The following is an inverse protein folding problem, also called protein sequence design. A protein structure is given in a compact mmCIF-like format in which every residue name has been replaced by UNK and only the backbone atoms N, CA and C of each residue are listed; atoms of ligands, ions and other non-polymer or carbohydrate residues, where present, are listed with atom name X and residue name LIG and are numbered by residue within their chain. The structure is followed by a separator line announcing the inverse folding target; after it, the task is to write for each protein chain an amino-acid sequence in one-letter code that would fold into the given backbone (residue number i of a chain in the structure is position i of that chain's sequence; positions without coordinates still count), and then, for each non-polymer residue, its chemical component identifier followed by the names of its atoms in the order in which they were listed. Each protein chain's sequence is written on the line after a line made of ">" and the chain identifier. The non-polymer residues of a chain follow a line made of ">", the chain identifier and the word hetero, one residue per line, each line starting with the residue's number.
data_IF_261345550639
#
_entry.id   IF_261345550639
#
_cell.length_a   1.000
_cell.length_b   1.000
_cell.length_c   1.000
_cell.angle_alpha   90.00
_cell.angle_beta   90.00
_cell.angle_gamma   90.00
#
_symmetry.space_group_name_H-M   'P 1'
#
loop_
_entity.id
_entity.type
_entity.pdbx_description
1 polymer ?
#
# COMPACT_ATOMS: atom_id res chain seq x y z
N UNK A 1 -23.27 38.32 14.74
CA UNK A 1 -23.44 37.47 15.55
C UNK A 1 -21.94 36.84 15.97
N UNK A 2 -21.70 36.46 17.18
CA UNK A 2 -20.81 35.97 17.94
C UNK A 2 -21.04 34.28 18.08
N UNK A 3 -19.91 34.13 17.03
CA UNK A 3 -18.86 32.82 18.46
C UNK A 3 -19.61 32.58 19.40
N UNK A 4 -19.35 31.40 19.39
CA UNK A 4 -19.11 30.05 20.62
C UNK A 4 -18.32 28.45 19.93
N UNK A 5 -17.35 28.47 19.41
CA UNK A 5 -16.83 26.83 19.57
C UNK A 5 -16.48 26.79 20.59
N UNK A 6 -16.75 26.05 21.40
CA UNK A 6 -16.85 25.60 22.86
C UNK A 6 -15.43 24.78 22.74
N UNK A 7 -14.68 25.30 23.68
CA UNK A 7 -12.66 25.08 23.75
C UNK A 7 -13.01 23.38 24.76
N UNK A 8 -13.17 23.11 23.97
CA UNK A 8 -11.77 21.38 24.43
C UNK A 8 -10.48 21.42 24.32
N UNK A 9 -9.30 22.09 25.51
CA UNK A 9 -8.15 22.01 25.78
C UNK A 9 -7.61 20.56 25.69
N UNK A 10 -7.34 19.92 24.48
CA UNK A 10 -5.93 19.06 24.55
C UNK A 10 -5.15 19.32 23.77
N UNK A 11 -4.05 20.41 25.23
CA UNK A 11 -2.59 20.51 24.96
C UNK A 11 -1.67 19.30 24.40
N UNK A 12 -0.72 19.55 23.74
CA UNK A 12 0.43 19.13 23.54
C UNK A 12 0.93 17.83 22.82
N UNK A 13 0.95 17.28 21.62
CA UNK A 13 2.34 16.75 21.75
C UNK A 13 3.08 17.06 20.33
N UNK A 14 3.83 18.38 20.65
CA UNK A 14 4.68 18.73 19.35
C UNK A 14 5.98 17.24 19.19
N UNK A 15 5.68 17.03 17.87
CA UNK A 15 6.55 15.65 17.87
C UNK A 15 7.44 16.22 16.20
N UNK A 16 8.52 17.33 16.57
CA UNK A 16 8.88 17.40 15.40
C UNK A 16 9.31 16.60 14.39
N UNK A 17 9.48 15.42 13.83
CA UNK A 17 10.13 14.73 13.21
C UNK A 17 11.13 15.16 12.08
N UNK A 18 11.93 15.66 12.46
CA UNK A 18 13.16 16.46 11.54
C UNK A 18 13.26 14.78 10.40
N UNK A 19 12.57 15.31 9.21
CA UNK A 19 13.16 14.32 8.32
C UNK A 19 14.32 15.11 7.39
N UNK A 20 15.23 14.00 8.15
CA UNK A 20 16.43 14.24 8.19
C UNK A 20 16.71 13.17 6.82
N UNK A 21 16.71 13.17 5.39
CA UNK A 21 16.95 12.28 4.53
C UNK A 21 16.61 12.38 2.81
N UNK A 22 17.54 13.07 2.95
CA UNK A 22 17.74 13.14 1.21
C UNK A 22 17.00 14.24 0.42
N UNK A 23 17.90 14.97 -0.34
CA UNK A 23 17.95 16.12 -1.30
C UNK A 23 17.39 15.51 -2.17
N UNK A 24 16.00 16.12 -2.34
CA UNK A 24 15.36 16.13 -3.44
C UNK A 24 15.21 17.65 -3.98
N UNK A 25 16.28 18.35 -4.94
CA UNK A 25 16.22 19.65 -5.46
C UNK A 25 15.74 18.83 -6.99
N UNK A 26 14.47 19.02 -7.24
CA UNK A 26 14.15 19.35 -8.74
C UNK A 26 12.95 19.37 -8.98
N UNK A 27 12.33 21.02 -9.33
CA UNK A 27 11.14 21.43 -9.59
C UNK A 27 10.11 20.53 -10.53
N UNK A 28 9.03 20.11 -9.87
CA UNK A 28 7.84 19.89 -10.83
C UNK A 28 6.73 19.58 -9.91
N UNK A 29 5.86 20.63 -10.17
CA UNK A 29 4.35 20.83 -9.77
C UNK A 29 3.36 19.59 -9.84
N UNK A 30 2.68 19.52 -8.95
CA UNK A 30 1.60 18.87 -9.55
C UNK A 30 1.15 16.98 -9.44
N UNK A 31 -0.06 17.22 -8.57
CA UNK A 31 -0.75 15.77 -8.88
C UNK A 31 -0.21 14.36 -9.15
N UNK A 32 1.03 14.00 -7.86
CA UNK A 32 1.07 12.44 -7.99
C UNK A 32 1.61 11.87 -6.97
N UNK A 33 1.13 12.46 -5.69
CA UNK A 33 0.47 11.90 -4.13
C UNK A 33 -0.58 11.18 -3.70
N UNK A 34 -1.26 11.02 -4.26
CA UNK A 34 -2.95 10.39 -4.31
C UNK A 34 -3.02 8.68 -4.09
N UNK A 35 -1.92 8.40 -4.24
CA UNK A 35 -1.84 6.90 -4.75
C UNK A 35 -1.15 6.28 -3.59
N UNK A 36 -0.39 6.45 -1.97
CA UNK A 36 0.03 6.31 -1.42
C UNK A 36 -1.12 5.79 0.10
N UNK A 37 -2.01 6.15 0.29
CA UNK A 37 -3.39 5.63 1.23
C UNK A 37 -3.84 3.94 0.85
N UNK A 38 -2.77 2.83 0.50
CA UNK A 38 -3.47 1.48 1.18
C UNK A 38 -3.17 0.97 2.21
N UNK A 39 -3.37 1.63 3.05
CA UNK A 39 -3.21 1.31 4.55
C UNK A 39 -4.52 1.04 5.54
N UNK A 40 -5.31 -0.23 4.44
CA UNK A 40 -6.08 -0.76 5.78
C UNK A 40 -6.13 -2.23 5.70
N UNK A 41 -5.22 -2.41 6.88
CA UNK A 41 -5.02 -3.60 7.23
C UNK A 41 -6.08 -3.77 8.11
N UNK A 42 -6.96 -5.04 7.94
CA UNK A 42 -8.72 -5.49 8.65
C UNK A 42 -8.41 -7.17 8.90
N UNK A 43 -8.84 -7.25 10.09
CA UNK A 43 -9.52 -8.40 10.09
C UNK A 43 -9.43 -10.08 9.45
N UNK A 44 -8.58 -10.93 10.21
CA UNK A 44 -8.00 -12.05 9.89
C UNK A 44 -9.61 -13.05 9.96
N UNK A 45 -10.09 -12.70 8.83
CA UNK A 45 -10.96 -14.22 8.84
C UNK A 45 -10.30 -14.44 7.24
N UNK A 46 -9.83 -15.42 6.75
CA UNK A 46 -9.20 -15.95 5.34
C UNK A 46 -10.45 -16.75 4.73
N UNK A 47 -11.56 -15.33 4.26
CA UNK A 47 -12.30 -15.38 3.66
C UNK A 47 -11.09 -15.09 1.94
N UNK A 48 -11.00 -16.60 1.02
CA UNK A 48 -10.53 -16.36 -0.01
C UNK A 48 -11.32 -15.71 -1.10
N UNK A 49 -11.35 -14.20 -0.65
CA UNK A 49 -11.36 -13.57 -1.90
C UNK A 49 -10.72 -12.97 -2.75
N UNK A 50 -11.25 -14.44 -3.92
CA UNK A 50 -10.33 -14.38 -5.54
C UNK A 50 -10.32 -13.22 -5.96
N UNK A 51 -11.60 -12.47 -6.09
CA UNK A 51 -11.36 -10.86 -7.01
C UNK A 51 -10.59 -10.05 -6.18
N UNK A 52 -10.37 -9.88 -5.48
CA UNK A 52 -9.30 -9.14 -4.55
C UNK A 52 -7.91 -9.28 -4.53
N UNK A 53 -7.57 -11.04 -4.37
CA UNK A 53 -6.34 -11.44 -4.05
C UNK A 53 -5.91 -11.28 -5.90
N UNK A 54 -7.20 -12.12 -7.18
CA UNK A 54 -6.18 -11.37 -8.44
C UNK A 54 -5.98 -10.50 -8.56
N UNK A 55 -6.51 -8.76 -7.64
CA UNK A 55 -6.24 -7.79 -8.16
C UNK A 55 -5.26 -7.07 -7.48
N UNK A 56 -4.83 -7.66 -6.37
CA UNK A 56 -3.25 -7.21 -5.75
C UNK A 56 -2.53 -7.89 -7.11
N UNK A 57 -2.76 -9.21 -7.29
CA UNK A 57 -1.52 -9.96 -7.98
C UNK A 57 -1.29 -9.35 -8.95
N UNK A 58 -2.37 -8.82 -9.58
CA UNK A 58 -2.24 -7.78 -11.28
C UNK A 58 -1.43 -6.28 -10.72
N UNK A 59 -1.77 -6.00 -9.32
CA UNK A 59 -1.18 -4.57 -8.97
C UNK A 59 0.08 -4.73 -8.95
N UNK A 60 0.51 -5.58 -8.16
CA UNK A 60 2.00 -6.23 -8.11
C UNK A 60 2.82 -6.27 -9.18
N UNK A 61 2.35 -6.93 -10.00
CA UNK A 61 2.96 -7.09 -11.64
C UNK A 61 2.99 -6.06 -12.09
N UNK A 62 2.00 -4.66 -12.38
CA UNK A 62 2.38 -3.63 -13.05
C UNK A 62 2.67 -2.66 -11.97
N UNK A 63 3.50 -2.83 -10.68
CA UNK A 63 3.79 -1.78 -9.89
C UNK A 63 5.74 -2.77 -10.45
N UNK A 64 5.98 -4.13 -10.40
CA UNK A 64 6.93 -4.78 -10.80
C UNK A 64 8.09 -4.44 -12.10
N UNK A 65 6.39 -4.49 -13.41
CA UNK A 65 7.24 -4.05 -14.47
C UNK A 65 7.69 -2.22 -14.36
N UNK A 66 6.89 -1.76 -13.75
CA UNK A 66 7.34 0.11 -13.99
C UNK A 66 8.34 0.10 -13.23
N UNK A 67 8.61 -0.94 -12.03
CA UNK A 67 10.09 -0.47 -11.44
C UNK A 67 10.93 -1.01 -12.20
N UNK A 68 11.00 -1.93 -13.01
CA UNK A 68 12.13 -2.85 -13.57
C UNK A 68 12.54 -1.88 -14.89
N UNK A 69 11.50 -0.93 -15.86
CA UNK A 69 11.71 -0.11 -16.61
C UNK A 69 12.27 0.96 -16.06
N UNK A 70 12.14 1.73 -14.54
CA UNK A 70 13.11 2.53 -14.15
C UNK A 70 14.63 1.83 -13.21
N UNK A 71 14.46 0.65 -13.89
CA UNK A 71 15.89 0.23 -13.12
C UNK A 71 16.16 -0.41 -12.13
N UNK A 72 14.73 -0.43 -11.38
CA UNK A 72 14.83 -0.86 -9.86
C UNK A 72 14.88 -1.91 -9.97
N UNK A 73 15.53 -2.85 -10.39
CA UNK A 73 15.18 -4.68 -10.66
C UNK A 73 15.16 -5.11 -9.23
N UNK A 74 16.14 -4.57 -8.07
CA UNK A 74 15.94 -5.52 -6.22
C UNK A 74 14.01 -5.08 -6.34
N UNK A 75 13.28 -4.11 -6.10
CA UNK A 75 12.04 -3.79 -5.88
C UNK A 75 11.33 -4.09 -6.75
N UNK A 76 11.49 -4.28 -8.03
CA UNK A 76 10.90 -5.28 -9.12
C UNK A 76 10.59 -6.71 -8.76
N UNK A 77 12.14 -7.24 -8.42
CA UNK A 77 11.91 -8.66 -7.57
C UNK A 77 11.36 -8.80 -6.78
N UNK A 78 11.16 -8.18 -5.68
CA UNK A 78 10.43 -8.20 -4.04
C UNK A 78 8.85 -7.93 -4.72
N UNK A 79 8.61 -7.06 -5.64
CA UNK A 79 7.02 -6.99 -5.85
C UNK A 79 6.51 -8.46 -6.65
N UNK A 80 7.32 -8.74 -7.42
CA UNK A 80 6.94 -10.27 -8.20
C UNK A 80 7.03 -11.10 -7.37
N UNK A 81 7.78 -11.06 -6.31
CA UNK A 81 8.11 -12.35 -5.06
C UNK A 81 6.58 -12.11 -4.08
N UNK A 82 5.95 -11.06 -3.63
CA UNK A 82 5.08 -10.52 -2.72
C UNK A 82 3.33 -11.03 -4.15
N UNK A 83 3.80 -10.72 -5.35
CA UNK A 83 2.91 -11.32 -5.97
C UNK A 83 2.59 -13.05 -5.94
N UNK A 84 3.48 -13.84 -6.28
CA UNK A 84 3.95 -15.01 -6.25
C UNK A 84 3.38 -15.60 -5.09
N UNK A 85 3.48 -14.84 -3.64
CA UNK A 85 3.34 -15.57 -2.32
C UNK A 85 1.39 -15.40 -2.32
N UNK A 86 0.92 -14.11 -2.95
CA UNK A 86 -0.44 -14.58 -3.17
C UNK A 86 -1.05 -15.07 -4.10
N UNK A 87 -0.46 -15.56 -5.19
CA UNK A 87 -0.88 -16.45 -5.98
C UNK A 87 -0.69 -17.90 -5.69
N UNK A 88 -0.08 -18.35 -4.60
CA UNK A 88 -0.08 -19.52 -3.95
C UNK A 88 -0.88 -19.57 -2.76
N UNK A 89 -1.34 -18.72 -2.45
CA UNK A 89 -2.39 -18.46 -1.35
C UNK A 89 -3.84 -18.81 -1.99
N UNK A 90 -3.86 -18.41 -3.11
CA UNK A 90 -5.11 -18.36 -4.26
C UNK A 90 -5.02 -19.86 -4.61
N UNK A 91 -4.02 -20.55 -4.90
CA UNK A 91 -3.97 -21.40 -5.36
C UNK A 91 -4.51 -22.75 -3.97
N UNK A 92 -3.44 -22.52 -2.69
CA UNK A 92 -4.27 -23.14 -1.44
C UNK A 92 -6.14 -22.91 -1.18
N UNK A 93 -6.08 -21.91 -1.36
CA UNK A 93 -7.40 -22.05 -1.50
C UNK A 93 -8.69 -22.82 -2.44
N UNK A 94 -8.15 -22.42 -3.64
CA UNK A 94 -8.89 -23.81 -4.65
C UNK A 94 -8.60 -24.83 -3.98
N UNK A 95 -7.75 -25.32 -3.84
CA UNK A 95 -7.50 -26.97 -3.40
C UNK A 95 -7.84 -27.28 -2.36
N UNK A 96 -8.02 -26.19 -1.22
CA UNK A 96 -9.29 -26.51 -0.09
C UNK A 96 -10.48 -26.84 -0.70
N UNK A 97 -10.89 -25.48 -1.56
CA UNK A 97 -12.14 -25.70 -1.82
C UNK A 97 -12.73 -27.06 -2.78
N UNK A 98 -11.70 -27.80 -3.69
CA UNK A 98 -11.87 -28.59 -4.46
C UNK A 98 -11.75 -30.39 -3.78
N UNK A 99 -11.15 -30.03 -2.66
CA UNK A 99 -10.88 -31.39 -1.21
C UNK A 99 -12.02 -31.24 -0.27
N UNK A 100 -12.67 -30.55 -0.09
CA UNK A 100 -14.08 -30.45 0.96
C UNK A 100 -15.66 -30.75 0.37
#
# INVERSE_FOLDING_TARGET
>A
MHLEFEMRRITTLAVTAAMAGGLLFAAAPAQAASAAQSGARAGHVIICDYNKMRAEVAELKTKAAKLDRLGAHAEAKKARAQADAIQRKIKSCQDAENNA
#
